data_IF_093306117451
#
_entry.id   IF_093306117451
#
_cell.length_a   1.000
_cell.length_b   1.000
_cell.length_c   1.000
_cell.angle_alpha   90.00
_cell.angle_beta   90.00
_cell.angle_gamma   90.00
#
_symmetry.space_group_name_H-M   'P 1'
#
loop_
_entity.id
_entity.type
_entity.pdbx_description
1 polymer ?
#
# COMPACT_ATOMS: atom_id res chain seq x y z
N UNK A 1 -2.04 -27.75 37.15
CA UNK A 1 -1.52 -27.86 35.81
C UNK A 1 -2.57 -27.03 34.99
N UNK A 2 -4.09 -26.69 35.22
CA UNK A 2 -5.39 -26.13 34.78
C UNK A 2 -5.04 -24.79 34.81
N UNK A 3 -4.77 -24.00 35.98
CA UNK A 3 -4.71 -22.41 35.71
C UNK A 3 -3.32 -22.54 34.57
N UNK A 4 -2.35 -23.08 34.66
CA UNK A 4 -1.08 -22.48 33.69
C UNK A 4 -1.78 -22.66 32.06
N UNK A 5 -2.59 -24.15 31.86
CA UNK A 5 -2.88 -23.74 30.73
C UNK A 5 -4.25 -22.85 30.44
N UNK A 6 -4.81 -22.29 31.09
CA UNK A 6 -5.97 -20.98 31.37
C UNK A 6 -4.62 -19.88 31.35
N UNK A 7 -3.36 -19.60 32.01
CA UNK A 7 -2.33 -18.14 31.57
C UNK A 7 -2.24 -18.48 30.23
N UNK A 8 -1.84 -19.90 29.51
CA UNK A 8 -1.42 -19.58 28.37
C UNK A 8 -2.81 -18.93 27.15
N UNK A 9 -3.18 -20.04 27.55
CA UNK A 9 -4.94 -19.49 26.71
C UNK A 9 -5.45 -18.08 26.48
N UNK A 10 -5.23 -17.47 27.69
CA UNK A 10 -5.51 -16.20 28.31
C UNK A 10 -3.90 -14.77 27.51
N UNK A 11 -2.84 -15.47 27.46
CA UNK A 11 -2.10 -14.58 26.96
C UNK A 11 -1.98 -14.82 25.33
N UNK A 12 -2.38 -16.09 24.71
CA UNK A 12 -2.49 -16.38 23.20
C UNK A 12 -3.95 -15.34 22.81
N UNK A 13 -4.61 -15.11 23.94
CA UNK A 13 -5.99 -14.79 23.51
C UNK A 13 -5.59 -12.89 23.20
N UNK A 14 -4.34 -12.67 23.83
CA UNK A 14 -4.54 -11.50 24.08
C UNK A 14 -3.28 -10.80 23.22
N UNK A 15 -2.68 -11.41 22.61
CA UNK A 15 -1.49 -11.74 21.18
C UNK A 15 -2.51 -10.87 20.26
N UNK A 16 -2.25 -9.99 19.86
CA UNK A 16 -2.75 -9.16 18.70
C UNK A 16 -2.56 -10.01 17.20
N UNK A 17 -3.47 -10.68 16.61
CA UNK A 17 -3.09 -11.33 15.25
C UNK A 17 -2.97 -10.38 14.20
N UNK A 18 -3.22 -9.26 14.17
CA UNK A 18 -2.58 -8.22 13.05
C UNK A 18 -1.88 -7.16 13.14
N UNK A 19 -0.81 -6.64 12.80
CA UNK A 19 -0.05 -5.41 13.05
C UNK A 19 -1.12 -3.91 12.34
N UNK A 20 -1.57 -3.20 13.45
CA UNK A 20 -2.29 -2.09 12.61
C UNK A 20 -1.12 -1.29 11.76
N UNK A 21 -2.11 -0.07 10.83
CA UNK A 21 -1.43 0.39 9.93
C UNK A 21 -0.32 1.49 10.63
N UNK A 22 0.52 1.97 10.11
CA UNK A 22 1.09 3.01 11.11
C UNK A 22 1.74 4.27 9.94
N UNK A 23 1.44 5.17 10.19
CA UNK A 23 2.25 6.54 9.68
C UNK A 23 3.40 6.76 9.96
N UNK A 24 4.63 7.14 8.67
CA UNK A 24 5.83 7.41 8.87
C UNK A 24 5.76 9.07 8.48
N UNK A 25 6.08 10.19 9.25
CA UNK A 25 5.88 10.93 8.76
C UNK A 25 7.27 11.70 8.37
N UNK A 26 7.38 12.19 6.77
CA UNK A 26 8.45 13.22 6.44
C UNK A 26 9.21 11.82 5.98
N UNK A 27 8.92 10.84 4.89
CA UNK A 27 9.37 9.56 4.49
C UNK A 27 9.90 10.09 3.23
N UNK A 28 9.76 10.62 2.47
CA UNK A 28 10.47 11.11 1.28
C UNK A 28 10.43 12.24 1.37
N UNK A 29 11.10 12.88 0.31
CA UNK A 29 11.84 14.29 0.10
C UNK A 29 10.86 15.08 -0.41
N UNK A 30 11.00 16.28 -0.70
CA UNK A 30 10.48 17.06 -1.73
C UNK A 30 10.97 16.62 -3.17
N UNK A 31 12.39 16.97 -3.26
CA UNK A 31 12.91 16.14 -4.92
C UNK A 31 12.79 14.82 -5.31
N UNK A 32 12.34 14.16 -3.91
CA UNK A 32 12.09 12.86 -4.55
C UNK A 32 10.49 13.11 -5.05
N UNK A 33 9.91 13.73 -4.32
CA UNK A 33 8.62 13.39 -4.92
C UNK A 33 8.35 14.23 -6.62
N UNK A 34 8.97 15.26 -6.53
CA UNK A 34 8.95 16.22 -7.73
C UNK A 34 9.40 15.04 -9.06
N UNK A 35 10.51 14.26 -8.49
CA UNK A 35 11.34 12.94 -9.81
C UNK A 35 10.10 12.46 -10.12
N UNK A 36 9.50 11.69 -8.74
CA UNK A 36 8.50 10.88 -9.19
C UNK A 36 7.81 10.98 -9.65
N UNK A 37 6.41 12.48 -9.25
CA UNK A 37 5.45 12.72 -10.70
C UNK A 37 5.98 12.89 -11.63
N UNK A 38 7.47 14.00 -12.21
CA UNK A 38 7.92 14.22 -13.01
C UNK A 38 7.72 12.91 -14.13
N UNK A 39 8.37 11.82 -13.52
CA UNK A 39 8.48 10.80 -14.38
C UNK A 39 7.44 9.85 -14.80
N UNK A 40 6.30 9.97 -13.81
CA UNK A 40 5.04 9.18 -13.89
C UNK A 40 4.12 9.75 -14.68
N UNK A 41 4.20 11.42 -15.11
CA UNK A 41 3.60 12.16 -15.94
C UNK A 41 3.40 11.50 -17.09
N UNK A 42 4.69 11.30 -17.58
CA UNK A 42 4.89 10.37 -19.44
C UNK A 42 4.33 9.31 -19.31
N UNK A 43 4.47 8.71 -18.06
CA UNK A 43 3.37 7.06 -18.42
C UNK A 43 2.24 6.66 -18.03
N UNK A 44 1.50 7.87 -17.49
CA UNK A 44 0.20 7.71 -16.69
C UNK A 44 -0.72 6.73 -17.76
N UNK A 45 -1.82 5.91 -17.42
CA UNK A 45 -2.48 5.52 -18.55
C UNK A 45 -3.87 4.96 -17.44
N UNK A 46 -4.78 4.54 -17.64
CA UNK A 46 -6.02 4.33 -17.01
C UNK A 46 -5.89 2.95 -16.18
N UNK A 47 -6.08 2.94 -14.74
CA UNK A 47 -5.63 1.82 -13.91
C UNK A 47 -6.37 1.06 -14.56
N UNK A 48 -5.89 -0.42 -14.28
CA UNK A 48 -6.66 -1.84 -14.02
C UNK A 48 -6.84 -2.19 -13.03
N UNK A 49 -7.91 -2.90 -12.97
CA UNK A 49 -8.53 -3.56 -11.85
C UNK A 49 -7.76 -5.18 -11.46
N UNK A 50 -6.99 -5.68 -10.48
CA UNK A 50 -5.96 -6.68 -10.33
C UNK A 50 -5.74 -8.24 -11.02
N UNK A 51 -7.07 -8.50 -10.60
CA UNK A 51 -7.46 -9.49 -11.06
C UNK A 51 -7.41 -10.06 -12.80
N UNK A 52 -7.49 -9.95 -13.62
CA UNK A 52 -7.72 -9.60 -15.08
C UNK A 52 -7.09 -8.56 -16.08
N UNK A 53 -6.20 -7.87 -15.26
CA UNK A 53 -6.05 -6.29 -15.85
C UNK A 53 -7.13 -5.40 -16.73
N UNK A 54 -8.09 -5.50 -16.40
CA UNK A 54 -9.48 -5.37 -17.24
C UNK A 54 -9.77 -3.46 -16.32
N UNK A 55 -9.93 -2.56 -17.48
CA UNK A 55 -10.33 -1.37 -16.86
C UNK A 55 -12.09 -1.74 -16.45
N UNK A 56 -12.02 -0.96 -14.79
CA UNK A 56 -13.67 -1.15 -14.20
C UNK A 56 -13.72 0.14 -13.27
N UNK A 57 -14.28 1.06 -14.01
CA UNK A 57 -14.43 2.30 -13.48
C UNK A 57 -15.42 2.25 -12.45
N UNK A 58 -15.74 1.03 -11.93
CA UNK A 58 -17.09 1.17 -11.13
C UNK A 58 -16.46 0.70 -9.48
N UNK A 59 -15.66 0.16 -10.02
CA UNK A 59 -14.12 -0.62 -8.77
C UNK A 59 -13.40 0.20 -8.57
N UNK A 60 -12.55 1.20 -9.36
CA UNK A 60 -11.43 1.59 -9.29
C UNK A 60 -11.66 2.85 -10.33
N UNK A 61 -11.26 4.10 -9.95
CA UNK A 61 -11.15 5.53 -10.98
C UNK A 61 -10.16 5.65 -10.88
N UNK A 62 -8.99 5.94 -11.55
CA UNK A 62 -8.04 6.45 -11.28
C UNK A 62 -6.70 6.07 -12.21
N UNK A 63 -5.52 7.07 -12.71
CA UNK A 63 -4.72 6.74 -13.46
C UNK A 63 -3.39 5.83 -13.20
N UNK A 64 -2.54 5.13 -13.37
CA UNK A 64 -1.50 4.76 -12.88
C UNK A 64 0.03 4.54 -13.86
N UNK A 65 0.65 4.19 -13.00
CA UNK A 65 2.37 4.82 -14.03
C UNK A 65 3.11 3.62 -13.01
N UNK A 66 3.93 2.87 -13.76
CA UNK A 66 4.88 1.60 -13.18
C UNK A 66 6.49 2.50 -13.73
N UNK A 67 7.01 2.77 -12.65
CA UNK A 67 8.57 3.17 -12.75
C UNK A 67 9.24 2.25 -12.62
N UNK A 68 10.40 2.06 -13.16
CA UNK A 68 12.00 1.12 -13.10
C UNK A 68 12.12 1.66 -11.81
N UNK A 69 12.71 0.22 -11.26
CA UNK A 69 13.64 0.52 -10.09
C UNK A 69 15.20 0.75 -10.54
N UNK A 70 15.68 0.69 -11.61
CA UNK A 70 16.84 1.52 -12.65
C UNK A 70 16.82 2.44 -12.22
N UNK A 71 16.31 3.45 -12.02
CA UNK A 71 16.09 5.06 -11.68
C UNK A 71 16.63 5.05 -10.34
N UNK A 72 17.42 5.52 -10.59
CA UNK A 72 18.45 6.00 -8.87
C UNK A 72 18.04 6.64 -7.87
N UNK A 73 16.83 7.51 -8.25
CA UNK A 73 16.37 8.23 -6.98
C UNK A 73 14.92 6.94 -6.90
N UNK A 74 14.04 6.61 -8.37
CA UNK A 74 12.98 5.52 -7.45
C UNK A 74 13.88 4.58 -6.49
N UNK A 75 15.05 4.09 -6.73
CA UNK A 75 15.42 2.55 -6.51
C UNK A 75 16.36 2.97 -4.91
N UNK A 76 16.11 4.16 -4.54
CA UNK A 76 16.74 4.68 -3.14
C UNK A 76 15.44 5.02 -2.59
N UNK A 77 14.13 5.64 -3.03
CA UNK A 77 13.09 5.38 -2.41
C UNK A 77 12.39 4.19 -1.83
N UNK A 78 12.52 3.27 -2.76
CA UNK A 78 12.00 2.03 -3.08
C UNK A 78 12.71 1.07 -1.72
N UNK A 79 14.15 0.90 -2.18
CA UNK A 79 15.16 0.49 -0.83
C UNK A 79 14.88 0.81 0.17
N UNK A 80 14.28 2.46 0.57
CA UNK A 80 13.81 2.72 2.25
C UNK A 80 12.74 2.75 2.68
N UNK A 81 11.49 2.09 1.91
CA UNK A 81 10.32 1.15 1.73
C UNK A 81 10.37 0.14 1.93
N UNK A 82 11.15 -0.82 1.16
CA UNK A 82 12.13 -2.52 2.14
C UNK A 82 12.22 -2.38 2.86
N UNK A 83 13.63 -1.24 3.75
CA UNK A 83 13.62 -1.14 5.02
C UNK A 83 12.78 -1.73 6.16
N UNK A 84 11.81 -1.18 5.91
CA UNK A 84 10.41 -1.63 6.84
C UNK A 84 10.26 -2.58 7.07
N UNK A 85 10.49 -3.87 6.63
CA UNK A 85 10.04 -4.77 6.21
C UNK A 85 11.46 -5.98 6.76
N UNK A 86 11.18 -7.51 6.46
CA UNK A 86 12.07 -8.43 7.02
C UNK A 86 12.53 -8.94 5.58
N UNK A 87 12.34 -8.32 4.35
CA UNK A 87 12.72 -9.19 3.06
C UNK A 87 13.29 -8.37 2.68
N UNK A 88 14.06 -9.25 1.41
CA UNK A 88 15.43 -8.76 0.77
C UNK A 88 14.65 -7.80 -0.60
N UNK A 89 15.58 -6.87 -0.90
CA UNK A 89 15.20 -5.68 -2.19
C UNK A 89 14.61 -6.88 -3.09
N UNK A 90 14.98 -7.34 -3.27
CA UNK A 90 14.19 -8.26 -5.04
C UNK A 90 12.96 -8.46 -4.50
N UNK A 91 12.64 -8.79 -3.37
CA UNK A 91 10.76 -9.01 -3.20
C UNK A 91 10.25 -8.45 -3.20
N UNK A 92 10.94 -6.44 -3.76
CA UNK A 92 9.68 -5.96 -4.03
C UNK A 92 9.07 -5.98 -5.92
N UNK A 93 8.38 -5.24 -5.87
CA UNK A 93 7.53 -4.50 -7.39
C UNK A 93 8.24 -3.34 -7.17
N UNK A 94 7.77 -3.22 -8.93
CA UNK A 94 8.26 -1.79 -9.55
C UNK A 94 7.02 -1.08 -8.46
N UNK A 95 8.06 0.57 -8.64
CA UNK A 95 7.08 1.52 -7.43
C UNK A 95 5.84 1.77 -8.55
N UNK A 96 4.66 2.29 -8.30
CA UNK A 96 3.66 2.29 -8.80
C UNK A 96 3.00 3.23 -8.52
N UNK A 97 2.96 4.64 -9.10
CA UNK A 97 2.35 5.86 -8.61
C UNK A 97 0.77 5.97 -9.54
N UNK A 98 -0.04 6.51 -8.54
CA UNK A 98 -1.52 6.99 -8.79
C UNK A 98 -1.61 7.62 -8.71
N UNK A 99 -2.79 8.23 -9.74
CA UNK A 99 -3.06 9.95 -9.64
C UNK A 99 -4.92 9.61 -10.08
N UNK A 100 -5.81 10.17 -8.70
CA UNK A 100 -6.79 10.22 -8.40
C UNK A 100 -7.45 11.57 -8.99
N UNK A 101 -8.19 11.98 -9.96
CA UNK A 101 -9.02 13.52 -10.05
C UNK A 101 -10.11 13.26 -9.28
N UNK A 102 -10.54 14.70 -9.67
CA UNK A 102 -12.33 14.83 -8.39
C UNK A 102 -12.90 13.60 -8.85
N UNK A 103 -13.72 12.86 -8.12
CA UNK A 103 -14.65 11.56 -8.03
C UNK A 103 -13.54 10.40 -8.16
N UNK A 104 -12.52 10.60 -8.51
CA UNK A 104 -11.25 8.84 -7.68
C UNK A 104 -11.95 8.48 -6.77
N UNK A 105 -11.49 6.93 -7.32
CA UNK A 105 -11.09 5.96 -5.90
C UNK A 105 -11.15 5.03 -6.27
N UNK A 106 -11.11 3.80 -5.30
CA UNK A 106 -10.49 2.34 -5.27
C UNK A 106 -11.40 1.78 -4.34
N UNK A 107 -12.76 0.90 -4.75
CA UNK A 107 -13.01 0.36 -3.42
C UNK A 107 -12.30 -0.73 -2.28
N UNK A 108 -13.24 -1.01 -1.37
CA UNK A 108 -12.17 -1.97 -0.79
C UNK A 108 -12.04 -3.21 -1.26
N UNK A 109 -10.28 -3.44 -0.63
CA UNK A 109 -10.00 -4.47 -1.57
C UNK A 109 -8.67 -4.81 -0.85
N UNK A 110 -8.15 -6.28 -0.94
CA UNK A 110 -7.03 -6.80 -0.25
C UNK A 110 -6.14 -6.84 -1.59
N UNK A 111 -4.60 -6.46 -0.99
CA UNK A 111 -3.70 -6.59 -1.87
C UNK A 111 -2.57 -8.05 -2.06
N UNK A 112 -3.13 -8.59 -1.11
CA UNK A 112 -2.88 -10.03 -1.46
C UNK A 112 -3.77 -11.08 -2.16
N UNK A 113 -3.73 -11.57 -3.21
CA UNK A 113 -4.50 -12.31 -3.86
C UNK A 113 -4.28 -14.00 -3.46
N UNK A 114 -5.28 -14.67 -3.83
CA UNK A 114 -5.64 -16.21 -2.98
C UNK A 114 -4.50 -17.26 -4.24
N UNK A 115 -4.25 -16.42 -5.84
CA UNK A 115 -3.71 -17.49 -6.54
C UNK A 115 -2.57 -17.09 -7.04
N UNK A 116 -1.45 -16.07 -5.90
CA UNK A 116 -0.15 -15.98 -6.32
C UNK A 116 0.94 -17.32 -6.27
N UNK A 117 0.82 -18.38 -6.61
CA UNK A 117 1.46 -19.76 -6.69
C UNK A 117 2.17 -19.67 -5.22
N UNK A 118 1.65 -19.33 -3.78
CA UNK A 118 2.61 -19.05 -3.22
C UNK A 118 3.49 -17.95 -2.96
N UNK A 119 3.53 -17.10 -3.61
CA UNK A 119 4.51 -15.52 -3.93
C UNK A 119 3.49 -14.29 -3.16
N UNK A 120 2.77 -14.11 -1.84
CA UNK A 120 1.87 -13.24 -1.25
C UNK A 120 2.68 -12.21 -1.60
N UNK A 121 1.92 -11.18 -1.54
CA UNK A 121 2.52 -9.72 -0.76
C UNK A 121 2.41 -9.58 0.33
N UNK A 122 3.02 -9.34 1.11
CA UNK A 122 3.47 -9.55 2.47
C UNK A 122 2.97 -8.06 2.93
N UNK A 123 3.87 -7.41 2.47
CA UNK A 123 3.66 -5.81 3.12
C UNK A 123 3.08 -4.56 2.05
N UNK A 124 2.61 -3.59 2.58
CA UNK A 124 2.37 -2.42 1.43
C UNK A 124 2.70 -1.18 2.06
N UNK A 125 3.33 -0.30 1.49
CA UNK A 125 3.82 0.95 1.70
C UNK A 125 3.35 2.43 0.73
N UNK A 126 2.46 2.97 1.24
CA UNK A 126 1.70 3.92 0.30
C UNK A 126 2.72 5.63 0.82
N UNK A 127 3.15 5.60 -0.13
CA UNK A 127 3.86 7.30 0.06
C UNK A 127 2.75 8.42 -0.61
N UNK A 128 2.91 9.49 0.15
CA UNK A 128 1.51 10.75 -0.34
C UNK A 128 2.44 11.33 -1.24
N UNK A 129 1.92 11.77 -2.10
CA UNK A 129 2.96 12.76 -3.09
C UNK A 129 2.47 14.22 -2.94
N UNK A 130 1.02 13.52 -2.61
CA UNK A 130 0.66 15.71 -2.30
C UNK A 130 -0.70 15.78 -1.27
N UNK A 131 -1.16 16.71 -0.68
CA UNK A 131 -2.12 16.33 0.19
C UNK A 131 -2.94 17.65 0.35
N UNK A 132 -3.06 18.54 -0.79
CA UNK A 132 -3.28 19.71 -1.64
C UNK A 132 -4.70 19.61 -2.13
N UNK A 133 -5.62 18.02 -1.40
CA UNK A 133 -6.84 17.53 -2.53
C UNK A 133 -7.56 17.66 -0.99
N UNK A 134 -8.86 17.55 -1.71
CA UNK A 134 -9.94 16.96 -0.20
C UNK A 134 -10.74 15.33 -0.29
N UNK A 135 -11.12 14.90 0.42
CA UNK A 135 -11.33 13.79 0.51
C UNK A 135 -10.16 12.63 0.31
N UNK A 136 -10.48 11.27 -0.10
CA UNK A 136 -9.58 10.56 -0.67
C UNK A 136 -8.50 9.75 -0.04
N UNK A 137 -8.72 9.95 1.52
CA UNK A 137 -8.50 9.26 2.95
C UNK A 137 -8.17 7.73 2.04
N UNK A 138 -7.31 7.12 2.95
CA UNK A 138 -6.82 5.63 2.85
C UNK A 138 -7.87 5.15 3.79
N UNK A 139 -8.78 4.70 4.03
CA UNK A 139 -9.95 3.80 4.88
C UNK A 139 -9.53 2.14 5.04
N UNK A 140 -9.20 1.88 6.69
CA UNK A 140 -9.40 0.30 6.82
C UNK A 140 -11.08 0.43 7.77
N UNK A 141 -11.76 -0.36 6.66
CA UNK A 141 -13.55 -0.63 7.33
C UNK A 141 -13.74 -0.80 8.14
N UNK A 142 -12.73 -2.38 8.82
CA UNK A 142 -13.09 -3.42 9.74
C UNK A 142 -11.93 -3.14 10.61
N UNK A 143 -11.14 -2.24 10.71
CA UNK A 143 -10.58 -1.32 11.68
C UNK A 143 -11.42 -0.31 12.18
N UNK A 144 -11.88 0.36 11.13
CA UNK A 144 -12.92 1.65 11.43
C UNK A 144 -11.41 2.76 11.84
N UNK A 145 -10.52 2.29 10.90
CA UNK A 145 -9.34 3.64 10.85
C UNK A 145 -9.37 4.46 9.44
N UNK A 146 -9.13 5.48 9.30
CA UNK A 146 -8.93 6.25 8.32
C UNK A 146 -7.98 7.37 8.27
N UNK A 147 -6.74 7.15 7.10
CA UNK A 147 -5.49 7.64 7.08
C UNK A 147 -5.53 8.92 6.02
N UNK A 148 -5.33 10.00 6.28
CA UNK A 148 -5.26 11.36 5.53
C UNK A 148 -3.63 11.52 5.53
N UNK A 149 -2.92 11.28 4.60
CA UNK A 149 -1.39 11.85 5.20
C UNK A 149 -1.08 12.81 4.44
N UNK A 150 0.02 13.33 5.27
CA UNK A 150 0.81 14.83 4.20
C UNK A 150 1.57 14.33 3.30
N UNK A 151 1.90 15.76 2.61
CA UNK A 151 3.03 15.47 1.58
C UNK A 151 4.46 14.66 2.50
N UNK A 152 4.84 13.89 1.60
CA UNK A 152 5.86 13.50 1.80
C UNK A 152 5.89 11.58 3.36
N UNK A 153 4.57 12.11 3.50
CA UNK A 153 4.45 11.01 4.31
C UNK A 153 4.41 9.45 4.00
N UNK A 154 4.63 8.36 4.95
CA UNK A 154 4.24 7.02 4.19
C UNK A 154 3.24 6.12 5.20
N UNK A 155 2.20 5.52 4.77
CA UNK A 155 1.53 4.49 5.83
C UNK A 155 2.20 3.12 4.77
N UNK A 156 2.76 2.55 6.21
CA UNK A 156 2.87 1.03 5.95
C UNK A 156 2.17 0.25 6.60
N UNK A 157 1.49 -0.79 5.86
CA UNK A 157 1.03 -2.40 6.90
C UNK A 157 1.13 -3.55 5.85
N UNK A 158 0.56 -4.05 6.98
CA UNK A 158 0.97 -5.85 6.61
C UNK A 158 0.06 -5.88 5.82
N UNK A 159 -0.12 -7.03 4.86
CA UNK A 159 -1.33 -7.45 4.01
C UNK A 159 -1.90 -8.52 4.38
N UNK A 160 -1.40 -9.18 5.55
CA UNK A 160 -1.40 -10.70 6.18
C UNK A 160 -1.81 -10.70 7.66
N UNK A 161 -2.56 -11.60 8.65
CA UNK A 161 -1.85 -11.30 9.79
C UNK A 161 -0.56 -11.98 10.53
N UNK A 162 -0.85 -12.33 11.40
CA UNK A 162 1.05 -12.41 12.38
C UNK A 162 1.28 -13.72 11.66
N UNK A 163 0.20 -14.71 11.52
CA UNK A 163 0.62 -16.33 11.03
C UNK A 163 0.64 -16.47 9.34
N UNK A 164 0.62 -15.43 8.65
CA UNK A 164 0.60 -14.98 7.43
C UNK A 164 -0.34 -15.50 6.33
N UNK A 165 -1.66 -15.60 7.23
CA UNK A 165 -3.27 -15.59 6.68
C UNK A 165 -3.48 -14.49 6.56
N UNK A 166 -4.76 -14.79 5.01
CA UNK A 166 -5.30 -13.24 4.62
C UNK A 166 -6.40 -13.11 5.67
N UNK A 167 -6.46 -11.58 5.89
CA UNK A 167 -7.43 -11.18 7.40
C UNK A 167 -8.07 -10.20 6.52
N UNK A 168 -9.69 -9.91 7.03
CA UNK A 168 -10.18 -8.89 6.88
C UNK A 168 -9.61 -7.58 7.73
N UNK A 169 -8.74 -7.51 8.16
CA UNK A 169 -8.24 -6.54 9.06
C UNK A 169 -7.27 -5.73 7.72
N UNK A 170 -6.75 -6.00 6.93
CA UNK A 170 -6.13 -5.47 5.90
C UNK A 170 -6.94 -5.39 4.47
N UNK A 171 -8.05 -4.89 4.50
CA UNK A 171 -8.80 -4.66 3.50
C UNK A 171 -9.23 -3.44 3.56
N UNK A 172 -8.65 -2.67 2.73
CA UNK A 172 -8.42 -1.25 2.60
C UNK A 172 -9.15 -0.46 1.64
N UNK A 173 -9.50 0.45 1.67
CA UNK A 173 -9.42 1.67 -0.32
C UNK A 173 -9.41 2.54 0.07
N UNK A 174 -9.49 3.28 -1.17
CA UNK A 174 -9.38 4.89 -1.37
C UNK A 174 -10.72 5.73 -1.71
N UNK A 175 -10.68 6.38 -0.71
CA UNK A 175 -12.01 7.24 -0.17
C UNK A 175 -12.07 8.01 -1.74
N UNK A 176 -13.21 8.12 -2.08
CA UNK A 176 -13.63 9.60 -3.39
C UNK A 176 -12.89 10.52 -2.65
N UNK A 177 -11.80 11.20 -4.22
CA UNK A 177 -11.21 12.63 -4.11
C UNK A 177 -12.19 13.73 -4.29
N UNK A 178 -12.71 14.69 -3.41
CA UNK A 178 -13.86 15.89 -3.53
C UNK A 178 -13.21 16.75 -4.54
N UNK A 179 -11.98 17.08 -4.40
CA UNK A 179 -11.37 18.18 -5.24
C UNK A 179 -10.08 18.25 -5.30
N UNK A 180 -9.13 18.88 -6.47
CA UNK A 180 -8.03 18.49 -7.05
C UNK A 180 -7.46 17.00 -7.47
N UNK A 181 -6.48 16.90 -7.44
CA UNK A 181 -5.75 16.16 -7.55
C UNK A 181 -4.96 14.90 -6.92
N UNK A 182 -5.06 13.72 -5.96
CA UNK A 182 -4.69 13.25 -4.91
C UNK A 182 -3.94 12.07 -5.97
N UNK A 183 -2.37 12.51 -5.51
CA UNK A 183 -1.22 11.89 -6.28
C UNK A 183 -0.43 10.73 -5.19
N UNK A 184 -0.48 9.23 -4.90
CA UNK A 184 0.57 8.38 -4.39
C UNK A 184 1.61 7.69 -5.22
N UNK A 185 2.18 6.79 -4.74
CA UNK A 185 2.59 5.42 -4.72
C UNK A 185 2.96 4.77 -3.64
N UNK A 186 2.45 3.39 -4.52
CA UNK A 186 2.77 2.42 -3.56
C UNK A 186 3.88 1.49 -4.27
N UNK A 187 4.61 0.55 -2.77
CA UNK A 187 5.15 -0.27 -3.11
C UNK A 187 4.82 -1.76 -2.39
N UNK A 188 4.59 -2.56 -3.17
CA UNK A 188 4.40 -4.26 -2.54
C UNK A 188 5.67 -4.98 -2.57
N UNK A 189 5.80 -5.47 -1.26
CA UNK A 189 6.95 -6.11 -0.80
C UNK A 189 6.08 -8.20 -0.87
N UNK A 190 6.79 -9.06 -1.50
CA UNK A 190 6.64 -10.04 -1.71
C UNK A 190 7.06 -11.38 -0.13
N UNK A 191 6.48 -12.43 -0.28
CA UNK A 191 7.21 -13.44 0.67
C UNK A 191 8.56 -13.92 -0.06
N UNK A 192 8.72 -13.66 -1.15
CA UNK A 192 9.94 -14.01 -2.14
C UNK A 192 10.39 -13.45 -3.09
N UNK A 193 11.42 -13.40 -3.73
CA UNK A 193 12.23 -12.63 -4.43
C UNK A 193 10.37 -12.78 -5.85
N UNK A 194 10.76 -11.57 -6.29
CA UNK A 194 9.37 -10.55 -7.31
C UNK A 194 10.54 -10.64 -8.76
N UNK A 195 10.49 -11.47 -9.75
CA UNK A 195 10.86 -11.06 -11.00
C UNK A 195 9.56 -10.50 -11.84
N UNK A 196 9.65 -9.06 -12.35
CA UNK A 196 9.13 -8.82 -13.34
C UNK A 196 9.20 -9.08 -14.95
#
# INVERSE_FOLDING_TARGET
MILLIFIILLVWYLIPTYQKPRVLPNFISDEEIEHIKKEAETKLSTSTVADNQTINKTIRHSDTAWLDLENPIVNRVAQRCVSLTDRPFQNCEKLQVLRYKPGGFYKPHQDTFSDTKGNKRMYTVILALNDDYEGGETEFPNLKEKYKLKKGDALFFHTLDNYEFKTSKALHGGRPVKSSEKWICNLWVHKYPYYN
#
